data_IF_175235879560
#
_entry.id   IF_175235879560
#
_cell.length_a   1.000
_cell.length_b   1.000
_cell.length_c   1.000
_cell.angle_alpha   90.00
_cell.angle_beta   90.00
_cell.angle_gamma   90.00
#
_symmetry.space_group_name_H-M   'P 1'
#
loop_
_entity.id
_entity.type
_entity.pdbx_description
1 polymer ?
#
# COMPACT_ATOMS: atom_id res chain seq x y z
N UNK A 1 11.08 -11.72 -25.90
CA UNK A 1 10.31 -10.38 -25.66
C UNK A 1 9.93 -10.59 -24.64
N UNK A 2 10.22 -8.78 -23.98
CA UNK A 2 9.31 -8.38 -22.67
C UNK A 2 8.49 -9.20 -22.27
N UNK A 3 8.06 -9.51 -21.14
CA UNK A 3 6.68 -9.86 -20.85
C UNK A 3 5.78 -8.69 -20.25
N UNK A 4 4.71 -8.38 -21.21
CA UNK A 4 3.87 -7.70 -20.64
C UNK A 4 2.87 -7.86 -19.49
N UNK A 5 3.16 -6.60 -18.49
CA UNK A 5 2.62 -7.09 -17.01
C UNK A 5 2.39 -5.61 -16.77
N UNK A 6 1.48 -6.26 -15.49
CA UNK A 6 0.71 -5.02 -14.85
C UNK A 6 0.99 -5.35 -13.01
N UNK A 7 1.46 -4.34 -12.79
CA UNK A 7 1.67 -4.24 -11.17
C UNK A 7 0.20 -3.89 -10.49
N UNK A 8 -0.54 -4.35 -9.49
CA UNK A 8 -1.79 -4.12 -8.69
C UNK A 8 -1.26 -4.26 -7.43
N UNK A 9 -2.04 -3.62 -6.33
CA UNK A 9 -1.75 -3.71 -5.21
C UNK A 9 -3.54 -3.33 -4.71
N UNK A 10 -3.94 -3.69 -3.19
CA UNK A 10 -5.13 -4.00 -3.26
C UNK A 10 -5.49 -2.29 -2.44
N UNK A 11 -4.57 -1.55 -2.17
CA UNK A 11 -4.77 0.01 -1.53
C UNK A 11 -3.93 0.74 -2.72
N UNK A 12 -4.60 2.68 -2.58
CA UNK A 12 -4.09 3.62 -3.41
C UNK A 12 -2.40 3.43 -3.16
N UNK A 13 -2.20 3.83 -1.55
CA UNK A 13 -0.61 3.43 -1.25
C UNK A 13 0.06 3.16 -1.77
N UNK A 14 0.21 1.58 -1.23
CA UNK A 14 0.42 0.28 -1.95
C UNK A 14 0.71 0.31 -3.49
N UNK A 15 -0.21 0.36 -4.30
CA UNK A 15 -0.42 0.84 -5.46
C UNK A 15 0.67 1.78 -6.12
N UNK A 16 0.48 2.75 -5.11
CA UNK A 16 1.58 4.27 -5.67
C UNK A 16 3.25 3.73 -5.10
N UNK A 17 3.24 2.92 -4.73
CA UNK A 17 4.66 2.33 -3.81
C UNK A 17 5.33 1.39 -5.01
N UNK A 18 4.56 0.34 -5.70
CA UNK A 18 4.89 -1.03 -6.01
C UNK A 18 4.86 -0.03 -7.67
N UNK A 19 4.41 1.02 -8.14
CA UNK A 19 4.60 1.60 -9.37
C UNK A 19 3.08 1.53 -10.17
N UNK A 20 2.17 0.77 -9.41
CA UNK A 20 1.41 0.38 -10.11
C UNK A 20 -0.34 1.20 -9.65
N UNK A 21 -1.15 0.30 -10.52
CA UNK A 21 -2.80 0.62 -9.68
C UNK A 21 -3.79 -0.37 -9.13
N UNK A 22 -4.41 0.26 -8.20
CA UNK A 22 -5.39 -0.69 -7.37
C UNK A 22 -6.07 -1.73 -8.56
N UNK A 23 -6.45 -3.01 -7.63
CA UNK A 23 -7.03 -4.03 -7.90
C UNK A 23 -8.24 -3.77 -8.65
N UNK A 24 -9.05 -3.34 -7.81
CA UNK A 24 -10.21 -2.52 -7.70
C UNK A 24 -10.51 -1.44 -9.50
N UNK A 25 -9.72 -0.59 -9.68
CA UNK A 25 -9.49 -0.19 -10.85
C UNK A 25 -9.07 -1.06 -11.80
N UNK A 26 -8.15 -1.71 -11.85
CA UNK A 26 -7.75 -2.20 -12.86
C UNK A 26 -8.82 -3.15 -13.39
N UNK A 27 -8.90 -4.00 -12.46
CA UNK A 27 -10.60 -4.59 -13.10
C UNK A 27 -11.96 -3.88 -13.01
N UNK A 28 -12.03 -2.78 -12.82
CA UNK A 28 -12.92 -2.61 -12.30
C UNK A 28 -14.15 -3.20 -12.12
N UNK A 29 -13.46 -3.30 -10.47
CA UNK A 29 -14.69 -4.49 -9.67
C UNK A 29 -15.02 -3.67 -8.72
N UNK A 30 -15.87 -4.02 -8.46
CA UNK A 30 -17.35 -3.37 -7.17
C UNK A 30 -16.63 -3.87 -5.71
N UNK A 31 -16.77 -2.68 -4.65
CA UNK A 31 -16.55 -2.90 -3.59
C UNK A 31 -16.97 -3.73 -3.08
N UNK A 32 -18.31 -4.31 -3.01
CA UNK A 32 -19.17 -5.30 -2.91
C UNK A 32 -18.30 -6.75 -2.89
N UNK A 33 -18.81 -7.51 -1.98
CA UNK A 33 -18.45 -9.04 -1.77
C UNK A 33 -18.45 -9.73 -3.10
N UNK A 34 -17.53 -10.43 -3.28
CA UNK A 34 -18.16 -11.24 -4.73
C UNK A 34 -18.42 -12.96 -3.91
N UNK A 35 -19.46 -12.81 -4.29
CA UNK A 35 -19.93 -13.98 -4.13
C UNK A 35 -19.84 -15.55 -5.49
N UNK A 36 -19.16 -16.69 -5.56
CA UNK A 36 -19.20 -17.10 -6.66
C UNK A 36 -20.76 -18.02 -6.60
N UNK A 37 -20.40 -18.14 -7.42
CA UNK A 37 -21.78 -18.66 -8.09
C UNK A 37 -23.11 -18.51 -8.41
N UNK A 38 -22.86 -16.93 -7.64
CA UNK A 38 -24.09 -16.18 -7.96
C UNK A 38 -24.28 -15.71 -9.36
N UNK A 39 -25.80 -15.43 -9.97
CA UNK A 39 -25.59 -14.98 -11.49
C UNK A 39 -25.28 -13.68 -11.54
N UNK A 40 -23.92 -13.50 -11.68
CA UNK A 40 -23.87 -11.91 -11.67
C UNK A 40 -24.53 -11.62 -13.55
N UNK A 41 -24.69 -9.89 -13.73
CA UNK A 41 -26.04 -9.72 -15.03
C UNK A 41 -24.34 -9.55 -15.63
N UNK A 42 -24.77 -9.36 -17.23
CA UNK A 42 -23.53 -9.81 -18.23
C UNK A 42 -22.78 -7.87 -17.69
N UNK A 43 -23.88 -7.15 -17.52
CA UNK A 43 -23.01 -6.09 -17.04
C UNK A 43 -22.17 -5.53 -15.63
N UNK A 44 -21.99 -6.60 -15.41
CA UNK A 44 -21.50 -6.02 -13.90
C UNK A 44 -19.61 -6.35 -14.06
N UNK A 45 -19.26 -7.18 -15.23
CA UNK A 45 -18.03 -6.92 -15.11
C UNK A 45 -18.00 -6.86 -17.34
N UNK A 46 -18.66 -5.66 -17.55
CA UNK A 46 -18.90 -5.00 -19.01
C UNK A 46 -17.46 -3.82 -18.94
N UNK A 47 -16.42 -4.46 -19.90
CA UNK A 47 -15.17 -3.19 -19.73
C UNK A 47 -15.14 -2.67 -21.11
N UNK A 48 -14.57 -1.54 -21.26
CA UNK A 48 -14.53 -0.99 -22.29
C UNK A 48 -13.40 -2.35 -23.69
N UNK A 49 -13.75 -2.27 -24.67
CA UNK A 49 -12.87 -3.09 -25.96
C UNK A 49 -11.35 -2.67 -25.38
N UNK A 50 -10.88 -1.24 -25.50
CA UNK A 50 -9.88 -1.62 -25.37
C UNK A 50 -9.27 -1.88 -23.82
N UNK A 51 -9.62 -1.73 -22.96
CA UNK A 51 -9.52 -2.97 -21.85
C UNK A 51 -9.05 -4.51 -22.09
N UNK A 52 -10.49 -4.67 -22.69
CA UNK A 52 -10.37 -6.17 -22.85
C UNK A 52 -9.29 -6.45 -24.12
N UNK A 53 -8.49 -5.34 -24.91
CA UNK A 53 -7.68 -6.18 -25.20
C UNK A 53 -6.42 -6.37 -24.73
N UNK A 54 -6.78 -5.19 -24.09
CA UNK A 54 -5.34 -5.07 -22.61
C UNK A 54 -4.97 -6.51 -21.45
N UNK A 55 -6.43 -6.88 -21.17
CA UNK A 55 -6.81 -7.91 -20.87
C UNK A 55 -6.02 -9.12 -21.79
N UNK A 56 -6.35 -8.96 -22.74
CA UNK A 56 -6.30 -10.11 -23.20
C UNK A 56 -4.51 -10.30 -23.55
N UNK A 57 -3.91 -9.17 -23.48
CA UNK A 57 -2.49 -8.96 -24.23
C UNK A 57 -1.64 -9.48 -22.83
N UNK A 58 -1.85 -9.47 -21.77
CA UNK A 58 -1.47 -10.12 -20.48
C UNK A 58 -0.53 -10.98 -20.66
N UNK A 59 0.04 -11.03 -20.25
CA UNK A 59 1.64 -11.84 -19.70
C UNK A 59 1.81 -12.46 -18.27
N UNK A 60 1.59 -11.51 -17.56
CA UNK A 60 2.36 -11.88 -16.05
C UNK A 60 1.19 -9.81 -15.11
N UNK A 61 0.66 -10.88 -14.37
CA UNK A 61 -0.34 -10.18 -13.20
C UNK A 61 0.92 -10.00 -11.62
N UNK A 62 1.19 -9.38 -11.59
CA UNK A 62 1.81 -8.76 -10.30
C UNK A 62 0.38 -8.49 -9.37
N UNK A 63 0.74 -8.84 -7.88
CA UNK A 63 -0.21 -8.32 -6.93
C UNK A 63 0.77 -8.40 -5.76
N UNK A 64 1.65 -7.19 -5.12
CA UNK A 64 1.85 -6.47 -4.22
C UNK A 64 1.02 -6.84 -2.59
N UNK A 65 1.36 -6.58 -1.53
CA UNK A 65 0.66 -7.33 -0.50
C UNK A 65 -0.51 -8.10 -0.56
N UNK A 66 -0.36 -8.77 -1.43
CA UNK A 66 -1.47 -9.87 -1.43
C UNK A 66 -1.59 -10.71 -0.01
N UNK A 67 -1.55 -10.33 1.45
CA UNK A 67 -2.05 -10.20 2.83
C UNK A 67 -3.19 -9.93 2.89
N UNK A 68 -3.20 -8.18 1.97
CA UNK A 68 -4.24 -7.71 2.68
C UNK A 68 -5.60 -7.90 1.67
N UNK A 69 -5.07 -9.18 0.63
CA UNK A 69 -6.22 -9.25 -0.71
C UNK A 69 -7.15 -10.42 0.01
N UNK A 70 -8.19 -10.30 -0.02
CA UNK A 70 -9.76 -11.37 0.47
C UNK A 70 -9.75 -12.11 -0.97
N UNK A 71 -9.80 -13.59 0.02
CA UNK A 71 -10.19 -14.11 -0.75
C UNK A 71 -11.12 -14.10 -2.20
N UNK A 72 -12.28 -13.76 -2.13
CA UNK A 72 -13.45 -13.52 -2.93
C UNK A 72 -12.83 -12.34 -3.94
N UNK A 73 -12.06 -11.20 -3.56
CA UNK A 73 -11.58 -10.56 -4.52
C UNK A 73 -10.35 -11.17 -5.72
N UNK A 74 -9.89 -12.05 -4.83
CA UNK A 74 -8.79 -12.86 -5.62
C UNK A 74 -9.97 -13.59 -7.01
N UNK A 75 -10.66 -14.58 -6.33
CA UNK A 75 -11.90 -15.31 -7.10
C UNK A 75 -12.41 -14.33 -8.03
N UNK A 76 -12.89 -12.98 -8.09
CA UNK A 76 -13.56 -12.14 -8.89
C UNK A 76 -12.25 -11.45 -10.16
N UNK A 77 -11.15 -11.48 -9.62
CA UNK A 77 -9.86 -11.11 -10.65
C UNK A 77 -9.83 -12.57 -11.56
N UNK A 78 -10.05 -13.77 -10.82
CA UNK A 78 -10.14 -14.95 -11.44
C UNK A 78 -11.58 -15.07 -12.61
N UNK A 79 -12.72 -14.52 -12.37
CA UNK A 79 -13.94 -14.39 -12.84
C UNK A 79 -13.79 -13.73 -14.17
N UNK A 80 -12.76 -12.37 -13.85
CA UNK A 80 -12.75 -11.14 -14.61
C UNK A 80 -11.87 -12.03 -16.14
N UNK A 81 -10.89 -12.54 -15.50
CA UNK A 81 -9.58 -12.87 -16.62
C UNK A 81 -10.02 -14.59 -17.21
N UNK A 82 -11.00 -15.25 -16.46
CA UNK A 82 -11.88 -16.46 -17.61
C UNK A 82 -12.82 -15.83 -18.24
N UNK A 83 -13.35 -14.91 -18.09
CA UNK A 83 -14.44 -13.99 -19.12
C UNK A 83 -13.56 -13.58 -20.14
N UNK A 84 -12.76 -12.79 -20.45
CA UNK A 84 -12.12 -12.34 -21.62
C UNK A 84 -11.05 -12.75 -22.03
N UNK A 85 -10.52 -14.04 -21.57
CA UNK A 85 -9.48 -15.14 -21.79
C UNK A 85 -9.71 -16.52 -22.00
N UNK A 86 -9.15 -17.14 -21.56
CA UNK A 86 -9.83 -18.39 -20.96
C UNK A 86 -10.29 -19.11 -20.30
N UNK A 87 -11.37 -19.10 -20.43
CA UNK A 87 -12.60 -19.42 -19.36
C UNK A 87 -11.84 -21.16 -18.33
N UNK A 88 -11.67 -21.88 -19.37
CA UNK A 88 -11.21 -23.45 -19.22
C UNK A 88 -9.54 -23.36 -18.28
N UNK A 89 -8.98 -22.45 -17.91
CA UNK A 89 -7.91 -22.32 -16.79
C UNK A 89 -8.37 -20.82 -15.62
N UNK A 90 -7.49 -21.21 -14.46
CA UNK A 90 -7.03 -20.30 -13.27
C UNK A 90 -6.50 -19.28 -14.03
N UNK A 91 -7.61 -18.22 -13.39
CA UNK A 91 -6.96 -17.28 -13.82
C UNK A 91 -6.80 -16.60 -15.50
N UNK A 92 -7.87 -17.48 -16.22
CA UNK A 92 -8.01 -17.04 -17.69
C UNK A 92 -6.24 -17.46 -18.29
N UNK A 93 -5.50 -18.59 -17.51
CA UNK A 93 -4.08 -18.87 -17.98
C UNK A 93 -3.15 -17.64 -18.05
N UNK A 94 -3.38 -16.28 -17.58
CA UNK A 94 -2.28 -15.46 -17.29
C UNK A 94 -1.14 -16.01 -15.89
N UNK A 95 -0.01 -15.92 -16.24
CA UNK A 95 1.02 -16.45 -14.85
C UNK A 95 0.78 -15.01 -14.05
N UNK A 96 0.62 -15.14 -12.56
CA UNK A 96 0.57 -14.58 -11.29
C UNK A 96 1.72 -14.37 -10.74
N UNK A 97 2.30 -12.92 -9.74
CA UNK A 97 3.19 -13.09 -9.18
C UNK A 97 2.55 -12.72 -7.92
N UNK A 98 2.50 -13.46 -7.21
CA UNK A 98 1.74 -12.91 -5.45
C UNK A 98 2.73 -12.36 -4.51
N UNK A 99 2.80 -11.11 -4.22
CA UNK A 99 4.18 -10.42 -3.23
C UNK A 99 3.26 -10.43 -1.82
N UNK A 100 3.89 -10.85 -0.58
CA UNK A 100 3.66 -10.06 0.62
C UNK A 100 3.96 -10.77 1.67
N UNK A 101 3.71 -10.65 2.76
CA UNK A 101 3.83 -11.57 4.09
C UNK A 101 2.52 -11.40 5.03
N UNK A 102 2.31 -12.44 5.37
CA UNK A 102 0.80 -12.88 6.13
C UNK A 102 1.21 -12.65 7.68
N UNK A 103 2.34 -11.76 7.96
CA UNK A 103 2.47 -11.84 9.24
C UNK A 103 2.46 -10.13 9.52
N UNK A 104 2.22 -9.41 8.19
CA UNK A 104 1.44 -7.71 8.56
C UNK A 104 0.43 -8.02 8.41
N UNK A 105 -0.35 -7.13 7.76
CA UNK A 105 -1.89 -6.70 7.83
C UNK A 105 -2.39 -7.73 7.63
N UNK A 106 -3.45 -8.41 7.67
CA UNK A 106 -4.83 -9.07 7.34
C UNK A 106 -6.22 -8.25 6.35
N UNK A 107 -6.64 -9.33 5.76
CA UNK A 107 -7.48 -8.25 4.99
C UNK A 107 -8.37 -7.93 5.18
N UNK A 108 -9.34 -6.67 5.56
CA UNK A 108 -10.35 -6.04 6.64
C UNK A 108 -11.82 -6.64 5.38
N UNK A 109 -12.49 -7.09 6.73
CA UNK A 109 -13.65 -8.03 6.23
C UNK A 109 -14.67 -7.41 6.96
N UNK A 110 -15.69 -6.82 6.93
CA UNK A 110 -16.89 -6.67 8.15
C UNK A 110 -17.58 -7.81 8.26
N UNK A 111 -18.49 -7.76 9.06
CA UNK A 111 -19.26 -9.00 9.89
C UNK A 111 -20.29 -9.74 9.40
N UNK A 112 -20.60 -8.35 8.35
CA UNK A 112 -22.02 -8.43 7.46
C UNK A 112 -21.50 -9.70 6.53
N UNK A 113 -20.33 -8.63 5.79
CA UNK A 113 -19.67 -9.49 4.54
C UNK A 113 -19.12 -11.01 4.82
N UNK A 114 -18.43 -11.06 5.79
CA UNK A 114 -18.19 -12.19 6.52
C UNK A 114 -18.79 -13.45 6.14
N UNK A 115 -20.33 -12.78 7.49
CA UNK A 115 -21.51 -14.00 6.95
C UNK A 115 -21.77 -14.37 6.09
N UNK A 116 -21.66 -13.49 4.43
CA UNK A 116 -22.25 -13.75 3.31
C UNK A 116 -20.69 -15.21 2.63
N UNK A 117 -19.40 -14.08 3.08
CA UNK A 117 -18.55 -15.09 2.68
C UNK A 117 -18.29 -16.93 3.28
N UNK A 118 -18.13 -16.35 4.41
CA UNK A 118 -17.87 -18.12 5.32
C UNK A 118 -18.68 -19.37 4.67
N UNK A 119 -19.47 -19.06 4.15
CA UNK A 119 -20.47 -20.47 3.19
C UNK A 119 -19.59 -20.93 1.90
N UNK A 120 -18.41 -19.94 1.41
CA UNK A 120 -17.95 -20.05 0.38
C UNK A 120 -16.40 -20.79 0.85
N UNK A 121 -15.69 -19.65 1.78
CA UNK A 121 -14.07 -19.62 1.86
C UNK A 121 -14.36 -19.83 3.74
N UNK A 122 -13.14 -20.86 3.53
CA UNK A 122 -12.71 -21.35 5.17
C UNK A 122 -11.68 -20.08 5.66
N UNK A 123 -11.62 -19.16 5.08
CA UNK A 123 -10.97 -17.59 6.14
C UNK A 123 -10.47 -16.72 4.90
N UNK A 124 -11.04 -15.64 5.46
CA UNK A 124 -10.43 -14.29 5.02
C UNK A 124 -9.63 -13.93 4.05
N UNK A 125 -8.83 -14.89 3.91
CA UNK A 125 -7.26 -14.94 3.20
C UNK A 125 -7.33 -15.38 1.57
N UNK A 126 -6.32 -14.44 0.80
CA UNK A 126 -6.30 -14.74 -0.57
C UNK A 126 -5.72 -16.50 -0.90
N UNK A 127 -5.20 -17.08 -0.20
CA UNK A 127 -5.29 -18.31 0.22
C UNK A 127 -6.46 -19.41 -0.22
N UNK A 128 -7.42 -18.90 0.45
CA UNK A 128 -8.74 -19.69 0.67
C UNK A 128 -9.44 -19.08 -0.73
N UNK A 129 -9.17 -19.00 -2.00
CA UNK A 129 -9.53 -18.42 -3.09
C UNK A 129 -9.50 -19.53 -3.45
N UNK A 130 -10.71 -20.04 -4.48
CA UNK A 130 -11.32 -21.54 -4.78
C UNK A 130 -10.40 -21.19 -6.37
N UNK A 131 -9.87 -20.42 -6.92
CA UNK A 131 -9.23 -20.27 -8.02
C UNK A 131 -7.85 -20.56 -7.59
N UNK A 132 -7.15 -19.89 -6.95
CA UNK A 132 -6.06 -20.19 -6.20
C UNK A 132 -5.79 -21.83 -6.00
N UNK A 133 -6.58 -22.26 -5.31
CA UNK A 133 -6.97 -23.30 -4.88
C UNK A 133 -6.50 -24.77 -6.02
N UNK A 134 -7.23 -24.19 -7.06
CA UNK A 134 -7.55 -24.65 -8.15
C UNK A 134 -6.21 -24.86 -9.23
N UNK A 135 -5.41 -24.03 -9.07
CA UNK A 135 -3.91 -23.56 -9.22
C UNK A 135 -2.66 -24.87 -8.68
N UNK A 136 -1.69 -24.57 -9.96
CA UNK A 136 -0.36 -24.98 -9.53
C UNK A 136 0.46 -23.63 -9.36
N UNK A 137 0.92 -23.66 -7.75
CA UNK A 137 1.95 -22.27 -7.58
C UNK A 137 2.77 -22.92 -6.93
N UNK A 138 3.89 -22.07 -6.54
CA UNK A 138 5.45 -22.57 -6.21
C UNK A 138 5.03 -21.44 -4.86
N UNK A 139 5.35 -22.08 -3.55
CA UNK A 139 6.32 -20.82 -2.83
C UNK A 139 7.38 -20.50 -2.26
N UNK A 140 8.19 -18.98 -2.57
CA UNK A 140 9.31 -18.95 -2.41
C UNK A 140 9.60 -17.95 -1.09
N UNK A 141 9.96 -18.55 -0.11
CA UNK A 141 10.46 -17.27 1.24
C UNK A 141 11.45 -17.05 0.79
N UNK A 142 11.52 -15.51 0.97
CA UNK A 142 13.11 -14.81 1.01
C UNK A 142 13.16 -14.21 2.72
N UNK A 143 14.04 -15.01 3.17
CA UNK A 143 14.68 -15.31 4.47
C UNK A 143 15.87 -13.81 4.49
N UNK A 144 16.14 -13.38 3.76
CA UNK A 144 17.27 -12.41 4.26
C UNK A 144 16.70 -10.99 4.12
N UNK A 145 17.03 -10.58 5.25
CA UNK A 145 16.65 -8.92 5.63
C UNK A 145 17.78 -8.26 5.37
N UNK A 146 17.39 -6.81 4.38
CA UNK A 146 18.01 -5.61 4.17
C UNK A 146 17.65 -4.73 4.74
N UNK A 147 16.56 -4.23 4.76
CA UNK A 147 15.96 -3.40 6.03
C UNK A 147 16.95 -2.64 7.37
N UNK A 148 16.76 -4.17 8.37
CA UNK A 148 17.52 -3.90 9.82
C UNK A 148 18.59 -4.36 9.33
N UNK A 149 19.63 -3.81 10.24
CA UNK A 149 21.50 -4.27 10.80
C UNK A 149 21.53 -4.22 11.88
N UNK A 150 20.60 -4.49 12.85
CA UNK A 150 20.67 -5.12 14.50
C UNK A 150 20.45 -6.44 14.10
N UNK A 151 21.39 -7.12 14.72
CA UNK A 151 20.46 -8.52 14.86
C UNK A 151 20.16 -9.04 16.09
N UNK A 152 20.08 -8.17 17.11
CA UNK A 152 19.12 -8.47 18.46
C UNK A 152 18.07 -8.09 17.74
N UNK A 153 17.47 -6.91 17.22
CA UNK A 153 16.13 -6.77 16.69
C UNK A 153 15.82 -7.71 15.85
N UNK A 154 16.51 -7.91 14.87
CA UNK A 154 16.33 -8.99 14.06
C UNK A 154 15.44 -9.96 14.33
N UNK A 155 16.11 -10.55 15.78
CA UNK A 155 16.47 -11.98 16.33
C UNK A 155 14.79 -11.92 17.06
N UNK A 156 14.31 -10.62 17.48
CA UNK A 156 13.38 -10.45 18.32
C UNK A 156 11.91 -10.59 17.40
N UNK A 157 12.22 -9.39 15.97
CA UNK A 157 11.16 -9.26 15.40
C UNK A 157 10.63 -10.89 14.74
N UNK A 158 11.50 -12.09 14.40
CA UNK A 158 11.46 -12.68 13.63
C UNK A 158 11.27 -13.92 14.94
N UNK A 159 11.37 -14.10 16.15
CA UNK A 159 10.87 -14.79 17.07
C UNK A 159 9.10 -13.98 17.37
N UNK A 160 8.89 -12.63 17.24
CA UNK A 160 7.25 -13.05 17.36
C UNK A 160 6.74 -13.13 15.76
N UNK A 161 7.08 -12.90 14.97
CA UNK A 161 7.02 -13.56 13.76
C UNK A 161 6.44 -15.10 13.93
N UNK A 162 7.62 -15.95 14.03
CA UNK A 162 7.21 -17.39 14.51
C UNK A 162 6.22 -17.47 15.30
N UNK A 163 5.93 -16.58 16.82
CA UNK A 163 5.46 -17.32 17.83
C UNK A 163 6.37 -18.07 18.58
N UNK A 164 7.65 -17.41 18.65
CA UNK A 164 8.15 -18.84 19.54
C UNK A 164 8.73 -17.83 20.42
N UNK A 165 8.01 -16.70 21.01
CA UNK A 165 9.02 -15.69 22.07
C UNK A 165 9.19 -15.75 23.00
N UNK A 166 10.24 -16.49 23.30
CA UNK A 166 10.40 -16.59 25.17
C UNK A 166 10.59 -15.41 26.14
N UNK A 167 10.52 -15.47 27.33
CA UNK A 167 11.14 -15.14 28.25
C UNK A 167 12.14 -13.32 28.24
N UNK A 168 13.06 -14.06 27.85
CA UNK A 168 14.15 -13.04 27.43
C UNK A 168 14.39 -12.48 26.58
N UNK A 169 13.15 -12.89 25.48
CA UNK A 169 12.34 -11.37 24.52
C UNK A 169 11.70 -10.78 24.79
N UNK A 170 10.79 -11.21 25.84
CA UNK A 170 9.48 -10.36 26.37
C UNK A 170 10.35 -9.41 27.75
N UNK A 171 11.03 -10.44 27.95
CA UNK A 171 11.84 -8.87 28.93
C UNK A 171 12.82 -7.42 28.04
N UNK A 172 13.29 -7.90 27.00
CA UNK A 172 13.89 -7.30 26.23
C UNK A 172 12.50 -6.25 25.29
N UNK A 173 11.61 -7.06 25.00
CA UNK A 173 10.37 -5.60 24.67
C UNK A 173 10.34 -4.50 25.84
N UNK A 174 9.99 -5.34 26.94
CA UNK A 174 9.09 -4.86 27.87
C UNK A 174 10.17 -3.83 28.59
N UNK A 175 11.57 -4.04 28.83
CA UNK A 175 12.48 -2.94 28.65
C UNK A 175 12.37 -1.43 27.51
N UNK A 176 11.17 -1.63 26.72
CA UNK A 176 11.00 -0.35 25.88
C UNK A 176 9.84 0.11 26.26
N UNK A 177 9.36 -0.11 27.25
CA UNK A 177 8.05 0.12 27.45
C UNK A 177 8.00 0.96 29.13
N UNK A 178 8.10 2.17 28.27
CA UNK A 178 7.87 3.47 29.58
C UNK A 178 6.72 4.23 29.41
N UNK A 179 6.01 4.11 30.88
CA UNK A 179 4.49 4.73 30.82
C UNK A 179 4.65 6.04 31.07
N UNK A 180 3.45 6.84 30.37
CA UNK A 180 3.41 8.08 30.13
C UNK A 180 4.75 8.69 29.06
N UNK A 181 5.26 7.85 28.05
CA UNK A 181 6.46 8.56 26.87
C UNK A 181 6.07 9.36 26.54
N UNK A 182 6.81 10.61 26.52
CA UNK A 182 6.82 12.13 25.81
C UNK A 182 8.22 12.61 25.89
N UNK A 183 8.37 11.54 24.46
CA UNK A 183 10.04 11.98 24.03
C UNK A 183 9.98 13.60 23.62
N UNK A 184 11.13 14.07 23.20
CA UNK A 184 11.65 15.31 23.02
C UNK A 184 10.94 15.59 21.51
N UNK A 185 10.31 16.55 20.95
CA UNK A 185 10.24 16.52 19.71
C UNK A 185 11.58 16.26 18.55
N UNK A 186 12.26 16.34 19.07
CA UNK A 186 13.68 16.63 17.78
C UNK A 186 14.47 15.12 17.95
N UNK A 187 13.78 14.08 19.11
CA UNK A 187 14.29 12.89 18.72
C UNK A 187 14.34 12.07 17.53
N UNK A 188 12.87 12.48 16.54
CA UNK A 188 12.19 11.80 15.40
C UNK A 188 11.32 10.71 15.92
N UNK A 189 10.85 10.52 16.93
CA UNK A 189 10.16 9.52 17.29
C UNK A 189 8.38 9.80 16.69
N UNK A 190 8.19 8.73 15.92
CA UNK A 190 6.91 8.87 15.38
C UNK A 190 5.30 7.63 16.45
N UNK A 191 4.12 7.95 16.36
CA UNK A 191 3.07 7.24 17.27
C UNK A 191 3.04 6.62 15.99
N UNK A 192 2.83 5.23 16.16
CA UNK A 192 1.60 4.23 15.66
C UNK A 192 0.60 3.91 16.27
N UNK A 193 -0.37 4.04 15.40
CA UNK A 193 -1.71 3.92 16.07
C UNK A 193 -2.76 3.30 14.76
N UNK A 194 -4.02 2.38 15.35
CA UNK A 194 -4.73 1.77 14.53
C UNK A 194 -5.51 2.31 13.66
N UNK A 195 -5.72 3.77 13.75
CA UNK A 195 -6.89 4.58 13.53
C UNK A 195 -6.41 6.08 12.72
N UNK A 196 -6.55 6.48 11.26
CA UNK A 196 -6.38 7.64 10.87
C UNK A 196 -6.54 8.82 11.53
N UNK A 197 -7.92 8.88 12.29
CA UNK A 197 -8.71 9.70 13.04
C UNK A 197 -7.94 9.96 14.56
N UNK A 198 -7.06 9.23 15.24
CA UNK A 198 -6.11 9.15 15.93
C UNK A 198 -4.71 9.91 15.93
N UNK A 199 -4.57 9.06 14.31
CA UNK A 199 -3.01 10.06 13.70
C UNK A 199 -3.13 11.34 13.55
N UNK A 200 -4.64 11.97 12.72
CA UNK A 200 -4.75 13.05 12.84
C UNK A 200 -5.09 14.32 14.08
N UNK A 201 -5.65 13.27 14.86
CA UNK A 201 -5.81 14.26 16.49
C UNK A 201 -4.34 14.21 17.21
N UNK A 202 -3.49 13.56 16.88
CA UNK A 202 -2.19 13.87 17.74
C UNK A 202 -1.27 14.31 16.63
N UNK A 203 -1.18 14.99 15.40
CA UNK A 203 -0.63 15.84 14.45
C UNK A 203 -1.30 16.88 14.49
N UNK A 204 -2.62 17.21 15.05
CA UNK A 204 -2.87 18.69 15.08
C UNK A 204 -2.71 19.29 16.04
N UNK A 205 -2.65 17.83 17.64
CA UNK A 205 -2.38 18.58 18.71
C UNK A 205 -0.55 19.42 18.95
N UNK A 206 0.27 18.59 18.23
CA UNK A 206 2.00 18.67 17.86
C UNK A 206 1.95 19.63 16.88
N UNK A 207 1.06 19.81 16.01
CA UNK A 207 1.90 20.82 15.00
C UNK A 207 0.48 22.40 15.76
N UNK A 208 -0.62 22.44 16.32
CA UNK A 208 -1.07 23.55 17.52
C UNK A 208 -0.15 23.82 18.68
N UNK A 209 0.98 22.93 19.15
CA UNK A 209 2.18 23.40 20.18
C UNK A 209 3.10 24.71 19.60
N UNK A 210 2.96 24.61 18.38
CA UNK A 210 4.19 25.30 17.96
C UNK A 210 3.88 26.76 17.50
N UNK A 211 4.69 27.46 18.18
CA UNK A 211 4.25 28.60 18.45
C UNK A 211 4.26 30.06 16.82
N UNK A 212 5.28 29.19 15.92
CA UNK A 212 5.13 29.31 14.62
C UNK A 212 4.25 29.86 13.92
N UNK A 213 4.00 30.32 12.66
CA UNK A 213 2.86 30.56 11.85
C UNK A 213 2.59 29.23 10.84
N UNK A 214 1.22 29.22 10.48
CA UNK A 214 0.89 28.74 9.74
C UNK A 214 1.26 28.67 8.30
N UNK A 215 1.04 27.98 7.47
CA UNK A 215 1.02 27.71 6.20
C UNK A 215 -0.04 26.83 5.79
N UNK A 216 -0.64 27.37 4.88
CA UNK A 216 -1.41 26.00 3.96
C UNK A 216 -1.16 25.85 2.13
N UNK A 217 -0.74 24.57 1.87
CA UNK A 217 -0.79 24.24 0.89
C UNK A 217 -1.66 23.33 0.36
N UNK A 218 -2.36 24.20 -0.70
CA UNK A 218 -3.77 23.43 -1.37
C UNK A 218 -3.17 22.65 -2.34
N UNK A 219 -3.60 21.20 -2.62
CA UNK A 219 -3.49 20.14 -3.62
C UNK A 219 -4.22 21.25 -5.07
N UNK A 220 -3.79 20.97 -5.85
CA UNK A 220 -3.97 21.26 -7.39
C UNK A 220 -4.64 19.83 -7.95
N UNK A 221 -5.22 19.61 -8.08
CA UNK A 221 -6.39 17.87 -8.69
C UNK A 221 -6.70 18.50 -10.27
N UNK A 222 -6.36 17.71 -10.81
CA UNK A 222 -7.02 17.51 -12.61
C UNK A 222 -7.15 16.24 -13.10
N UNK A 223 -8.10 16.42 -13.81
CA UNK A 223 -9.02 14.50 -14.39
C UNK A 223 -9.57 14.09 -13.00
N UNK A 224 -9.20 12.82 -12.98
CA UNK A 224 -9.61 12.02 -11.72
C UNK A 224 -8.72 11.54 -11.09
N UNK A 225 -8.97 11.45 -9.84
CA UNK A 225 -8.06 11.19 -8.77
C UNK A 225 -8.46 11.07 -7.70
N UNK A 226 -9.09 10.17 -6.77
CA UNK A 226 -9.85 9.33 -5.63
C UNK A 226 -9.50 10.08 -4.97
N UNK A 227 -10.04 10.71 -3.56
CA UNK A 227 -9.21 11.12 -2.55
C UNK A 227 -8.52 10.01 -1.50
N UNK A 228 -9.09 8.81 -1.40
CA UNK A 228 -8.77 7.40 -1.53
C UNK A 228 -7.16 7.22 -1.52
N UNK A 229 -6.58 7.87 -2.48
CA UNK A 229 -5.59 7.94 -3.23
C UNK A 229 -4.76 8.87 -2.90
N UNK A 230 -5.35 9.75 -2.06
CA UNK A 230 -4.55 11.29 -1.94
C UNK A 230 -3.24 10.42 -1.00
N UNK A 231 -1.87 11.00 -1.49
CA UNK A 231 -1.02 10.91 -0.42
C UNK A 231 -0.95 11.70 1.08
N UNK A 232 -1.59 12.94 1.31
CA UNK A 232 -1.31 13.65 2.02
C UNK A 232 -3.00 14.29 2.17
N UNK A 233 -3.36 15.24 2.97
CA UNK A 233 -4.64 15.70 3.09
C UNK A 233 -4.55 16.88 2.07
N UNK A 234 -6.28 17.07 1.37
CA UNK A 234 -6.02 18.08 0.20
C UNK A 234 -5.47 19.51 0.44
N UNK A 235 -5.43 19.73 2.04
CA UNK A 235 -4.87 20.96 2.37
C UNK A 235 -4.10 20.71 3.10
N UNK A 236 -2.48 20.74 3.07
CA UNK A 236 -1.84 20.47 3.95
C UNK A 236 -1.08 21.57 4.62
N UNK A 237 -1.04 21.55 6.11
CA UNK A 237 -0.76 22.46 6.94
C UNK A 237 0.41 21.91 7.42
N UNK A 238 1.22 23.27 7.47
CA UNK A 238 2.83 23.17 7.92
C UNK A 238 2.98 24.42 8.62
N UNK A 239 4.15 24.11 9.74
CA UNK A 239 4.48 25.45 10.52
C UNK A 239 5.83 24.73 10.79
N UNK A 240 7.09 26.18 10.98
CA UNK A 240 8.45 25.97 11.28
C UNK A 240 8.62 25.01 12.29
N UNK A 241 9.71 24.02 12.23
CA UNK A 241 9.39 22.99 13.67
C UNK A 241 9.13 21.69 13.48
N UNK A 242 7.79 21.88 12.31
CA UNK A 242 7.07 20.67 12.21
C UNK A 242 7.90 19.31 12.15
N UNK A 243 7.67 18.21 13.02
CA UNK A 243 8.17 16.84 12.08
C UNK A 243 7.35 16.60 10.85
N UNK A 244 8.06 16.19 10.36
CA UNK A 244 7.22 15.59 8.84
C UNK A 244 8.17 14.09 8.46
N UNK A 245 7.35 13.65 7.99
CA UNK A 245 7.70 12.44 6.80
C UNK A 245 7.25 12.24 5.78
N UNK A 246 8.63 12.14 4.39
CA UNK A 246 8.24 12.15 3.27
C UNK A 246 7.20 10.88 2.86
N UNK A 247 6.72 11.25 2.25
CA UNK A 247 5.65 10.17 1.40
C UNK A 247 6.05 10.19 -0.28
N UNK A 248 7.19 10.14 -0.50
CA UNK A 248 7.78 9.65 -1.79
C UNK A 248 9.12 9.86 -2.15
N UNK A 249 9.47 9.22 -2.80
CA UNK A 249 10.68 8.61 -3.08
C UNK A 249 11.22 9.64 -4.53
N UNK A 250 12.55 10.72 -3.79
CA UNK A 250 13.46 11.28 -5.09
C UNK A 250 14.70 11.18 -4.77
N UNK A 251 15.66 10.25 -5.69
CA UNK A 251 16.67 9.96 -5.45
C UNK A 251 17.87 10.99 -5.62
N UNK A 252 17.12 12.05 -6.37
CA UNK A 252 17.81 13.11 -7.27
C UNK A 252 18.24 14.22 -6.00
N UNK A 253 16.92 14.26 -5.40
CA UNK A 253 16.78 14.87 -3.92
C UNK A 253 17.06 14.67 -3.08
N UNK A 254 17.48 13.33 -2.97
CA UNK A 254 18.17 12.58 -1.46
C UNK A 254 17.08 12.44 -0.39
N UNK A 255 16.13 12.37 -0.67
CA UNK A 255 14.96 11.66 0.11
C UNK A 255 14.20 10.50 -0.18
N UNK A 256 13.56 9.59 0.63
CA UNK A 256 12.81 8.38 0.66
C UNK A 256 11.78 8.27 1.17
N UNK A 257 10.49 7.80 0.59
CA UNK A 257 9.53 7.65 1.19
C UNK A 257 9.62 7.00 2.95
N UNK A 258 9.20 7.68 3.89
CA UNK A 258 9.11 7.13 5.33
C UNK A 258 10.42 7.82 5.78
N UNK A 259 11.10 8.44 4.85
CA UNK A 259 12.61 9.33 5.82
C UNK A 259 11.86 10.55 6.89
N UNK A 260 11.85 10.68 7.82
CA UNK A 260 11.41 12.10 9.05
C UNK A 260 12.62 13.08 8.80
N UNK A 261 12.03 14.49 8.74
CA UNK A 261 12.54 14.99 8.76
C UNK A 261 12.16 16.10 9.70
N UNK A 262 12.73 17.72 9.67
CA UNK A 262 11.95 19.01 10.74
C UNK A 262 11.85 20.44 9.44
N UNK A 263 10.94 21.09 9.26
CA UNK A 263 10.59 21.73 8.59
C UNK A 263 11.63 23.03 9.36
N UNK A 264 12.54 23.51 8.48
CA UNK A 264 13.20 24.74 9.05
C UNK A 264 13.01 25.71 8.33
N UNK A 265 12.04 25.73 7.30
CA UNK A 265 11.89 26.98 6.59
C UNK A 265 10.60 26.95 5.39
N UNK A 266 9.99 27.93 6.14
CA UNK A 266 8.44 27.85 4.83
C UNK A 266 8.78 29.25 4.07
N UNK A 267 8.52 29.32 2.69
CA UNK A 267 8.23 30.52 2.00
C UNK A 267 7.38 30.32 0.97
N UNK A 268 7.02 30.94 -0.15
CA UNK A 268 6.34 30.82 -0.75
C UNK A 268 6.59 29.74 -2.11
N UNK A 269 7.64 29.64 -2.33
CA UNK A 269 7.77 28.75 -3.31
C UNK A 269 8.47 27.31 -3.06
N UNK A 270 8.58 27.04 -1.77
CA UNK A 270 8.76 25.81 -1.10
C UNK A 270 9.00 25.75 -0.03
N UNK A 271 9.33 24.20 0.61
CA UNK A 271 9.36 24.27 1.91
C UNK A 271 11.04 23.43 2.14
N UNK A 272 11.64 23.66 3.43
CA UNK A 272 13.20 23.60 3.39
C UNK A 272 13.00 22.45 4.56
N UNK A 273 13.32 21.07 4.72
CA UNK A 273 13.49 20.19 5.07
C UNK A 273 14.48 19.80 5.95
N UNK A 274 15.04 19.13 7.27
CA UNK A 274 16.02 18.82 7.79
C UNK A 274 15.96 17.70 7.81
N UNK A 275 16.76 16.57 7.28
CA UNK A 275 16.56 15.17 7.89
C UNK A 275 16.89 15.17 8.94
N UNK A 276 15.56 14.14 9.77
CA UNK A 276 16.42 13.79 11.29
C UNK A 276 16.90 12.44 11.28
N UNK A 277 17.89 12.39 12.40
CA UNK A 277 18.82 10.72 12.45
C UNK A 277 20.16 10.72 11.77
N UNK A 278 20.37 11.89 10.78
CA UNK A 278 21.61 12.15 9.87
C UNK A 278 22.13 12.91 10.41
N UNK A 279 23.23 13.01 11.01
CA UNK A 279 24.47 13.76 11.88
C UNK A 279 24.83 15.10 10.98
N UNK A 280 24.98 14.90 9.44
CA UNK A 280 25.37 16.17 8.92
C UNK A 280 24.68 16.23 7.10
N UNK A 281 23.55 15.94 7.23
CA UNK A 281 22.82 15.98 5.99
C UNK A 281 22.36 17.58 5.96
N UNK A 282 22.63 18.36 4.83
CA UNK A 282 22.13 19.55 4.16
C UNK A 282 20.29 19.29 3.99
N UNK A 283 19.75 20.87 4.70
CA UNK A 283 18.81 20.90 4.12
C UNK A 283 18.07 20.25 2.98
N UNK A 284 16.63 19.73 2.62
CA UNK A 284 16.42 19.53 1.65
C UNK A 284 14.93 20.77 1.42
N UNK A 285 15.46 21.24 -0.30
CA UNK A 285 14.75 22.42 -0.76
C UNK A 285 13.58 21.34 -1.96
N UNK A 286 12.80 22.02 -0.97
CA UNK A 286 11.04 20.81 -1.36
C UNK A 286 10.24 21.68 -2.07
N UNK A 287 10.17 21.45 -3.73
CA UNK A 287 9.30 21.82 -4.21
C UNK A 287 7.76 21.11 -4.32
N UNK A 288 6.61 21.34 -5.21
CA UNK A 288 5.37 20.69 -5.42
C UNK A 288 6.07 19.72 -6.46
N UNK A 289 5.43 18.35 -5.91
CA UNK A 289 5.35 17.27 -6.20
C UNK A 289 4.08 16.86 -6.97
N UNK A 290 4.27 15.82 -7.58
CA UNK A 290 3.00 15.59 -8.85
C UNK A 290 2.72 13.78 -8.47
N UNK A 291 1.87 13.73 -8.13
CA UNK A 291 1.23 12.62 -8.30
C UNK A 291 0.54 12.02 -9.46
N UNK A 292 0.22 11.28 -10.39
CA UNK A 292 -0.55 10.93 -11.29
C UNK A 292 -1.38 9.43 -10.86
N UNK A 293 -2.41 9.23 -10.96
CA UNK A 293 -3.27 8.21 -11.19
C UNK A 293 -3.38 7.48 -12.22
N UNK A 294 -1.80 6.93 -12.57
CA UNK A 294 -1.84 6.05 -13.99
C UNK A 294 -3.07 4.98 -14.10
N UNK A 295 -2.60 4.78 -15.88
CA UNK A 295 -3.94 4.27 -16.08
C UNK A 295 -2.78 2.76 -16.98
N UNK A 296 -3.07 1.39 -16.83
CA UNK A 296 -2.73 1.08 -17.78
C UNK A 296 -3.19 0.80 -19.53
N UNK A 297 -2.39 1.17 -20.42
CA UNK A 297 -3.26 1.04 -21.78
C UNK A 297 -2.46 0.27 -22.39
N UNK A 298 -2.65 -0.34 -23.68
CA UNK A 298 -1.97 -0.80 -24.64
C UNK A 298 -1.87 -0.40 -25.74
N UNK A 299 -0.67 0.01 -26.26
CA UNK A 299 -0.04 0.34 -27.46
C UNK A 299 -0.18 -0.53 -28.50
N UNK A 300 -1.24 0.12 -29.67
CA UNK A 300 -1.62 -0.92 -30.30
C UNK A 300 -0.30 -0.88 -31.36
N UNK A 301 0.73 -0.55 -31.60
CA UNK A 301 1.70 0.14 -32.24
C UNK A 301 2.21 -1.17 -32.40
N UNK A 302 3.10 -1.12 -30.84
CA UNK A 302 3.91 -2.00 -30.99
C UNK A 302 3.75 -3.08 -29.66
N UNK A 303 2.61 -2.85 -29.39
CA UNK A 303 1.68 -3.98 -28.84
C UNK A 303 2.86 -4.36 -27.30
N UNK A 304 3.60 -2.89 -26.78
CA UNK A 304 3.26 -2.67 -25.38
C UNK A 304 2.09 -2.03 -24.58
N UNK A 305 2.53 -2.70 -23.37
CA UNK A 305 1.89 -1.90 -22.21
C UNK A 305 2.43 -0.05 -21.58
#
# INVERSE_FOLDING_TARGET
SAKRMVVLAPTGIAAINAGGVTIHSFFQLPFSPYIPDANYSRETFKMTQQKVRLIRSLDLVVIDEISMVRADLLDSIDSVLRRYRNPGLPFGGVQLLLIGDLQQLAPVVRDEDWNMLKKYYDTPFFFSSRALQASNYVTVELKHIYRQDDPDFIRILNEVRSGTVDNQTLDALNKRYIPDFNPPQKDGYVRLVTHNNQAKQVNELELNRLETPAFEFKAVCSGVFPESSYPTDEVLVLKEGAQVMFVKNNAEAGYYNGMLGEVVMINKNGVCVRPIGQKQASPIDLEREEWTNAKYALNEKNNEI
#
